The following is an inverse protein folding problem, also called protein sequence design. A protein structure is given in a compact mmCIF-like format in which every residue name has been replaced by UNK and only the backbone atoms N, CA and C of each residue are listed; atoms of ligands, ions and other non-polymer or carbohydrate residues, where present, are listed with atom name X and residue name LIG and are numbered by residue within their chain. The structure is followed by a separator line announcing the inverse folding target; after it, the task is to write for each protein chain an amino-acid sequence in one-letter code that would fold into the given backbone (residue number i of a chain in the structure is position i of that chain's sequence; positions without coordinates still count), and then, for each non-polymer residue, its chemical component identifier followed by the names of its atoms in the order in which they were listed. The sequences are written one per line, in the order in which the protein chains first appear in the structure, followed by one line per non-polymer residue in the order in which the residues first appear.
data_IF_167397217796
#
_entry.id   IF_167397217796
#
_cell.length_a   1.000
_cell.length_b   1.000
_cell.length_c   1.000
_cell.angle_alpha   90.00
_cell.angle_beta   90.00
_cell.angle_gamma   90.00
#
_symmetry.space_group_name_H-M   'P 1'
#
loop_
_entity.id
_entity.type
_entity.pdbx_description
1 polymer ?
#
# COMPACT_ATOMS: atom_id res chain seq x y z
N UNK A 1 -12.18 -3.44 -25.69
CA UNK A 1 -11.56 -2.37 -24.80
C UNK A 1 -11.60 -3.31 -23.93
N UNK A 2 -10.38 -4.17 -23.02
CA UNK A 2 -9.98 -4.79 -21.72
C UNK A 2 -10.15 -4.07 -20.33
N UNK A 3 -10.76 -4.22 -19.93
CA UNK A 3 -11.12 -3.78 -18.78
C UNK A 3 -11.13 -4.71 -17.76
N UNK A 4 -11.36 -4.47 -16.23
CA UNK A 4 -10.64 -5.42 -15.60
C UNK A 4 -11.50 -4.46 -13.70
N UNK A 5 -11.81 -5.08 -12.94
CA UNK A 5 -12.79 -4.71 -11.98
C UNK A 5 -11.88 -5.00 -10.87
N UNK A 6 -11.38 -3.79 -9.84
CA UNK A 6 -10.68 -3.45 -8.88
C UNK A 6 -11.19 -4.89 -7.29
N UNK A 7 -10.54 -5.51 -6.76
CA UNK A 7 -10.89 -5.97 -5.90
C UNK A 7 -11.31 -5.02 -4.55
N UNK A 8 -10.40 -3.79 -4.44
CA UNK A 8 -10.28 -3.10 -3.55
C UNK A 8 -11.38 -1.77 -3.21
N UNK A 9 -11.33 -1.25 -4.48
CA UNK A 9 -11.98 -0.20 -4.82
C UNK A 9 -13.87 -0.67 -5.40
N UNK A 10 -13.75 -1.68 -6.29
CA UNK A 10 -14.99 -2.09 -6.62
C UNK A 10 -15.18 -1.02 -8.23
N UNK A 11 -14.28 -0.76 -8.80
CA UNK A 11 -14.40 0.12 -9.77
C UNK A 11 -14.02 -0.73 -11.02
N UNK A 12 -15.00 -0.59 -12.18
CA UNK A 12 -14.19 -1.06 -13.28
C UNK A 12 -12.93 -0.02 -14.01
N UNK A 13 -12.32 -0.88 -14.59
CA UNK A 13 -10.87 0.41 -15.08
C UNK A 13 -10.66 -0.40 -16.16
N UNK A 14 -9.80 0.55 -17.16
CA UNK A 14 -8.88 -0.38 -18.04
C UNK A 14 -8.06 -1.17 -17.77
N UNK A 15 -7.53 -2.19 -18.36
CA UNK A 15 -6.17 -3.14 -18.08
C UNK A 15 -4.95 -2.53 -17.36
N UNK A 16 -5.00 -1.52 -18.83
CA UNK A 16 -3.09 -0.49 -18.50
C UNK A 16 -3.22 0.38 -17.01
N UNK A 17 -4.43 0.45 -16.33
CA UNK A 17 -4.80 0.64 -14.66
C UNK A 17 -3.90 -0.27 -13.96
N UNK A 18 -3.88 -1.03 -14.27
CA UNK A 18 -3.91 -2.46 -13.31
C UNK A 18 -2.36 -2.59 -13.64
N UNK A 19 -1.10 -2.69 -12.22
CA UNK A 19 0.12 -3.46 -12.23
C UNK A 19 0.44 -4.78 -13.23
N UNK A 20 0.90 -5.24 -13.68
CA UNK A 20 1.75 -6.67 -14.41
C UNK A 20 1.71 -7.11 -12.89
N UNK A 21 1.15 -8.56 -13.20
CA UNK A 21 1.98 -9.63 -12.23
C UNK A 21 1.89 -11.06 -13.35
N UNK A 22 3.27 -11.43 -13.36
CA UNK A 22 3.69 -12.87 -13.79
C UNK A 22 3.13 -13.93 -12.93
N UNK A 23 3.17 -13.90 -11.76
CA UNK A 23 2.37 -14.71 -11.07
C UNK A 23 0.33 -14.90 -11.20
N UNK A 24 -0.41 -13.79 -11.85
CA UNK A 24 -1.61 -13.98 -12.01
C UNK A 24 -1.90 -14.84 -12.79
N UNK A 25 -3.03 -15.29 -13.26
CA UNK A 25 -3.43 -16.65 -14.40
C UNK A 25 -3.61 -15.35 -15.61
N UNK A 26 -3.99 -14.11 -15.13
CA UNK A 26 -4.13 -12.96 -16.46
C UNK A 26 -2.94 -12.21 -16.65
N UNK A 27 -2.16 -11.74 -16.23
CA UNK A 27 -0.97 -11.25 -15.96
C UNK A 27 -1.02 -9.79 -15.23
N UNK A 28 -2.14 -9.32 -14.48
CA UNK A 28 -2.63 -8.31 -13.51
C UNK A 28 -2.67 -8.78 -12.72
N UNK A 29 -2.62 -7.73 -11.53
CA UNK A 29 -3.04 -7.43 -10.31
C UNK A 29 -4.29 -7.68 -10.11
N UNK A 30 -4.86 -7.88 -8.87
CA UNK A 30 -6.02 -7.91 -8.85
C UNK A 30 -6.81 -6.13 -8.92
N UNK A 31 -5.92 -5.63 -8.38
CA UNK A 31 -6.44 -4.36 -7.64
C UNK A 31 -5.50 -3.40 -8.39
N UNK A 32 -6.34 -2.02 -9.01
CA UNK A 32 -5.40 -0.89 -9.77
C UNK A 32 -4.61 -0.10 -8.68
N UNK A 33 -3.51 0.49 -9.77
CA UNK A 33 -2.50 1.14 -9.63
C UNK A 33 -3.03 2.19 -8.54
N UNK A 34 -4.15 2.91 -8.06
CA UNK A 34 -4.46 4.00 -7.63
C UNK A 34 -4.76 3.10 -6.18
N UNK A 35 -5.36 2.05 -6.00
CA UNK A 35 -5.48 1.16 -4.67
C UNK A 35 -3.86 1.05 -4.17
N UNK A 36 -2.93 0.53 -5.00
CA UNK A 36 -1.84 0.40 -4.91
C UNK A 36 -1.03 1.50 -4.22
N UNK A 37 -1.31 2.57 -4.57
CA UNK A 37 -0.64 3.73 -4.46
C UNK A 37 -1.26 4.12 -2.71
N UNK A 38 -2.49 4.16 -2.69
CA UNK A 38 -3.08 4.35 -1.36
C UNK A 38 -2.57 3.20 -0.44
N UNK A 39 -2.58 2.08 -0.36
CA UNK A 39 -1.82 1.14 -0.05
C UNK A 39 -0.28 1.86 0.38
N UNK A 40 0.37 1.65 -0.08
CA UNK A 40 1.69 2.38 -0.45
C UNK A 40 1.77 3.65 0.66
N UNK A 41 1.04 4.65 0.62
CA UNK A 41 0.97 5.79 1.45
C UNK A 41 0.69 5.64 2.88
N UNK A 42 -0.35 4.72 2.67
CA UNK A 42 -0.80 4.12 4.22
C UNK A 42 0.25 3.62 5.38
N UNK A 43 1.02 2.45 4.42
CA UNK A 43 2.22 1.83 4.88
C UNK A 43 3.41 3.30 5.75
N UNK A 44 3.87 4.06 4.87
CA UNK A 44 4.70 5.16 5.19
C UNK A 44 4.23 5.61 6.01
N UNK A 45 2.77 6.39 6.26
CA UNK A 45 2.28 6.71 7.49
C UNK A 45 2.60 6.03 8.64
N UNK A 46 1.88 5.36 8.41
CA UNK A 46 2.06 3.65 9.92
C UNK A 46 3.54 3.54 10.43
N UNK A 47 4.33 3.32 9.35
CA UNK A 47 5.78 3.54 9.60
C UNK A 47 6.26 4.40 10.48
N UNK A 48 5.61 5.41 9.70
CA UNK A 48 6.63 7.20 10.10
C UNK A 48 5.85 7.35 11.80
N UNK A 49 4.96 7.04 12.31
CA UNK A 49 4.36 7.03 13.32
C UNK A 49 4.85 5.84 14.39
N UNK A 50 5.21 4.76 13.74
CA UNK A 50 5.83 4.34 14.05
C UNK A 50 7.30 4.10 15.05
N UNK A 51 7.86 4.76 14.21
CA UNK A 51 9.54 4.84 14.41
C UNK A 51 9.52 6.46 15.46
N UNK A 52 8.75 7.26 14.79
CA UNK A 52 9.10 8.26 15.83
C UNK A 52 8.62 7.95 17.57
N UNK A 53 7.33 6.97 18.19
CA UNK A 53 6.62 6.30 19.22
C UNK A 53 7.87 6.06 19.36
N UNK A 54 8.98 4.64 18.65
CA UNK A 54 10.00 4.12 19.20
C UNK A 54 10.82 5.11 19.20
N UNK A 55 11.58 5.61 18.98
CA UNK A 55 12.33 7.12 19.29
C UNK A 55 12.22 7.59 20.59
N UNK A 56 10.49 8.27 20.79
CA UNK A 56 10.02 9.07 22.23
C UNK A 56 10.14 7.91 23.63
N UNK A 57 10.08 6.63 23.35
CA UNK A 57 10.17 5.81 24.23
C UNK A 57 11.31 5.55 24.78
N UNK A 58 12.77 5.14 23.18
CA UNK A 58 13.92 5.07 23.66
C UNK A 58 14.42 6.22 24.56
N UNK A 59 14.05 7.67 24.06
CA UNK A 59 14.41 8.62 24.72
C UNK A 59 13.79 9.05 26.27
N UNK A 60 12.46 8.35 26.55
CA UNK A 60 12.24 8.64 28.08
C UNK A 60 12.81 7.48 28.73
N UNK A 61 13.27 6.29 27.82
CA UNK A 61 14.19 5.43 28.80
C UNK A 61 15.78 5.64 29.36
N UNK A 62 16.46 6.86 28.03
CA UNK A 62 17.57 6.66 28.65
C UNK A 62 17.50 8.20 29.06
N UNK A 63 16.33 9.02 29.68
CA UNK A 63 15.95 10.12 30.63
C UNK A 63 16.13 9.44 32.20
N UNK A 64 15.47 8.16 32.26
CA UNK A 64 15.65 7.74 33.63
C UNK A 64 16.62 7.14 34.51
N UNK A 65 17.85 7.30 34.24
CA UNK A 65 18.94 7.11 34.60
C UNK A 65 19.99 8.32 35.26
#
# INVERSE_FOLDING_TARGET
MNTKVCVKCKQEKPVIEFHKNSRSTDGLHSYCKECNRAQALAHIKAEKTRRALLRAAKKAAADTE
#
